data_IF_402406402707
#
_entry.id   IF_402406402707
#
_cell.length_a   1.000
_cell.length_b   1.000
_cell.length_c   1.000
_cell.angle_alpha   90.00
_cell.angle_beta   90.00
_cell.angle_gamma   90.00
#
_symmetry.space_group_name_H-M   'P 1'
#
loop_
_entity.id
_entity.type
_entity.pdbx_description
1 polymer ?
#
# COMPACT_ATOMS: atom_id res chain seq x y z
N UNK A 1 -19.95 -5.70 9.67
CA UNK A 1 -18.49 -5.88 8.83
C UNK A 1 -18.29 -5.72 7.48
N UNK A 2 -17.49 -4.49 7.16
CA UNK A 2 -17.34 -4.17 5.52
C UNK A 2 -16.74 -4.84 5.00
N UNK A 3 -16.78 -5.97 4.09
CA UNK A 3 -15.69 -6.71 3.16
C UNK A 3 -14.55 -5.56 2.26
N UNK A 4 -13.65 -6.67 2.73
CA UNK A 4 -12.18 -5.86 2.26
C UNK A 4 -12.63 -5.47 0.65
N UNK A 5 -12.10 -4.29 -0.06
CA UNK A 5 -12.62 -4.20 -1.52
C UNK A 5 -11.99 -5.11 -2.12
N UNK A 6 -10.47 -5.30 -1.66
CA UNK A 6 -9.35 -6.38 -2.90
C UNK A 6 -10.39 -7.84 -2.71
N UNK A 7 -11.05 -8.07 -2.01
CA UNK A 7 -11.24 -9.69 -1.82
C UNK A 7 -12.17 -9.85 -2.68
N UNK A 8 -13.59 -8.91 -2.98
CA UNK A 8 -15.00 -9.30 -3.14
C UNK A 8 -14.92 -8.96 -5.20
N UNK A 9 -13.63 -8.65 -5.71
CA UNK A 9 -14.05 -9.02 -7.20
C UNK A 9 -12.24 -9.64 -7.54
N UNK A 10 -12.52 -10.72 -8.73
CA UNK A 10 -11.33 -11.14 -9.30
C UNK A 10 -10.53 -10.12 -10.22
N UNK A 11 -11.22 -8.95 -10.61
CA UNK A 11 -10.88 -7.85 -11.29
C UNK A 11 -9.86 -7.27 -10.71
N UNK A 12 -10.71 -6.58 -9.55
CA UNK A 12 -9.54 -5.72 -8.45
C UNK A 12 -8.23 -6.81 -7.86
N UNK A 13 -8.45 -8.13 -7.64
CA UNK A 13 -7.35 -8.85 -7.81
C UNK A 13 -6.49 -8.77 -8.55
N UNK A 14 -6.87 -9.06 -9.79
CA UNK A 14 -6.34 -8.78 -10.94
C UNK A 14 -5.16 -7.89 -11.31
N UNK A 15 -6.13 -6.22 -10.95
CA UNK A 15 -5.03 -5.64 -11.51
C UNK A 15 -4.68 -5.19 -9.99
N UNK A 16 -4.55 -5.03 -8.73
CA UNK A 16 -4.07 -5.85 -8.06
C UNK A 16 -2.49 -6.04 -7.72
N UNK A 17 -2.41 -7.07 -8.57
CA UNK A 17 -1.37 -8.26 -8.74
C UNK A 17 -0.29 -7.06 -9.82
N UNK A 18 -1.05 -6.37 -11.03
CA UNK A 18 -0.21 -6.06 -11.90
C UNK A 18 0.08 -5.02 -11.49
N UNK A 19 -0.54 -4.52 -10.42
CA UNK A 19 0.17 -3.28 -9.86
C UNK A 19 1.49 -3.30 -8.77
N UNK A 20 1.29 -4.42 -8.07
CA UNK A 20 2.60 -4.86 -7.62
C UNK A 20 3.69 -5.14 -8.53
N UNK A 21 3.43 -5.46 -9.55
CA UNK A 21 4.31 -5.74 -10.55
C UNK A 21 5.13 -4.82 -10.97
N UNK A 22 4.43 -4.08 -11.38
CA UNK A 22 4.78 -2.81 -11.89
C UNK A 22 5.53 -1.72 -11.01
N UNK A 23 5.11 -1.78 -9.67
CA UNK A 23 6.25 -1.40 -8.69
C UNK A 23 7.09 -2.09 -8.16
N UNK A 24 7.28 -3.11 -7.71
CA UNK A 24 8.41 -4.03 -8.14
C UNK A 24 9.52 -3.58 -9.48
N UNK A 25 9.20 -3.72 -10.35
CA UNK A 25 10.11 -3.08 -11.36
C UNK A 25 10.38 -1.74 -11.53
N UNK A 26 9.28 -0.81 -11.20
CA UNK A 26 10.14 0.69 -10.83
C UNK A 26 10.73 0.77 -9.99
N UNK A 27 11.11 0.44 -8.67
CA UNK A 27 11.59 -0.06 -7.28
C UNK A 27 12.88 -0.31 -7.93
N UNK A 28 12.69 -1.66 -8.85
CA UNK A 28 13.84 -2.01 -9.20
C UNK A 28 14.91 -1.44 -9.91
N UNK A 29 14.13 -0.96 -10.88
CA UNK A 29 14.65 0.43 -11.99
C UNK A 29 15.37 1.18 -11.23
N UNK A 30 14.91 2.16 -10.13
CA UNK A 30 15.15 3.17 -9.32
C UNK A 30 16.38 2.74 -8.27
N UNK A 31 16.21 1.60 -7.87
CA UNK A 31 17.44 1.10 -6.95
C UNK A 31 19.20 0.78 -8.07
N UNK A 32 18.68 0.48 -9.34
CA UNK A 32 19.47 0.12 -10.29
C UNK A 32 20.39 1.17 -10.87
N UNK A 33 19.16 2.26 -11.16
CA UNK A 33 20.06 3.36 -11.79
C UNK A 33 20.99 4.75 -10.63
N UNK A 34 20.23 4.41 -9.01
CA UNK A 34 20.94 5.21 -8.42
C UNK A 34 21.35 4.64 -7.34
N UNK A 35 21.41 3.10 -7.05
CA UNK A 35 22.18 2.83 -5.91
C UNK A 35 23.33 2.06 -6.41
N UNK A 36 23.61 2.22 -7.87
CA UNK A 36 24.47 0.70 -8.30
C UNK A 36 24.52 -0.13 -8.35
N UNK A 37 23.57 -0.39 -7.11
CA UNK A 37 23.40 -1.98 -6.98
C UNK A 37 23.11 -3.18 -8.44
N UNK A 38 23.49 -4.40 -7.53
CA UNK A 38 23.40 -5.41 -8.80
C UNK A 38 22.17 -6.09 -9.12
N UNK A 39 21.62 -6.25 -10.07
CA UNK A 39 20.38 -6.77 -10.54
C UNK A 39 19.71 -7.63 -9.78
N UNK A 40 20.37 -8.47 -8.69
CA UNK A 40 20.26 -9.55 -7.96
C UNK A 40 19.55 -9.17 -6.66
N UNK A 41 20.47 -8.25 -6.20
CA UNK A 41 20.01 -7.80 -4.45
C UNK A 41 19.06 -6.69 -5.05
N UNK A 42 18.93 -6.02 -6.02
CA UNK A 42 17.53 -4.69 -6.26
C UNK A 42 16.06 -5.58 -6.51
N UNK A 43 16.43 -6.92 -6.96
CA UNK A 43 15.11 -7.78 -7.31
C UNK A 43 14.81 -8.07 -5.81
N UNK A 44 15.45 -8.58 -5.04
CA UNK A 44 15.28 -9.29 -3.72
C UNK A 44 15.00 -8.36 -2.71
N UNK A 45 15.55 -7.28 -2.93
CA UNK A 45 15.35 -6.04 -1.67
C UNK A 45 13.85 -5.40 -2.48
N UNK A 46 13.29 -5.42 -3.64
CA UNK A 46 12.43 -4.57 -4.15
C UNK A 46 10.81 -5.84 -3.90
N UNK A 47 11.39 -7.21 -4.28
CA UNK A 47 10.16 -7.77 -3.62
C UNK A 47 9.95 -7.63 -1.92
N UNK A 48 11.10 -8.32 -1.47
CA UNK A 48 10.44 -7.77 -0.11
C UNK A 48 10.09 -6.59 0.47
N UNK A 49 10.34 -5.51 0.23
CA UNK A 49 10.02 -3.77 -0.02
C UNK A 49 8.63 -3.82 -0.66
N UNK A 50 8.01 -4.24 -1.49
CA UNK A 50 6.76 -4.34 -1.95
C UNK A 50 6.06 -5.24 -1.06
N UNK A 51 6.56 -6.27 -1.03
CA UNK A 51 5.45 -7.31 0.16
C UNK A 51 5.37 -6.60 1.10
N UNK A 52 6.09 -6.63 1.99
CA UNK A 52 5.82 -5.57 3.28
C UNK A 52 4.93 -4.40 2.96
N UNK A 53 5.07 -3.60 2.27
CA UNK A 53 3.96 -2.21 1.54
C UNK A 53 2.61 -2.43 1.62
N UNK A 54 3.04 -4.05 0.69
CA UNK A 54 1.29 -4.73 0.86
C UNK A 54 0.71 -5.24 1.43
N UNK A 55 1.42 -5.89 2.44
CA UNK A 55 0.62 -6.40 3.63
C UNK A 55 -0.08 -4.90 4.17
N UNK A 56 0.76 -3.80 4.91
CA UNK A 56 0.58 -2.62 5.27
C UNK A 56 -0.65 -2.30 4.36
N UNK A 57 -0.68 -2.02 3.16
CA UNK A 57 -1.91 -1.32 2.50
C UNK A 57 -2.91 -2.65 2.64
N UNK A 58 -3.12 -3.45 2.51
CA UNK A 58 -4.21 -4.56 2.89
C UNK A 58 -4.66 -4.19 4.27
N UNK A 59 -4.03 -3.89 5.39
CA UNK A 59 -4.30 -4.03 6.67
C UNK A 59 -4.73 -2.14 6.72
N UNK A 60 -4.62 -1.06 6.22
CA UNK A 60 -5.06 0.12 5.84
C UNK A 60 -6.74 0.50 6.10
N UNK A 61 -6.82 -0.91 5.23
CA UNK A 61 -8.34 -0.92 5.21
C UNK A 61 -9.62 -0.58 6.31
N UNK A 62 -8.84 -1.86 7.45
CA UNK A 62 -9.50 -2.02 8.51
C UNK A 62 -9.07 -0.77 9.84
N UNK A 63 -8.14 -0.23 9.40
CA UNK A 63 -7.57 1.11 10.07
C UNK A 63 -8.26 2.15 9.57
N UNK A 64 -8.85 2.40 8.33
CA UNK A 64 -9.57 3.80 8.02
C UNK A 64 -10.97 2.99 8.41
N UNK A 65 -11.72 2.16 8.66
CA UNK A 65 -12.84 1.79 8.67
C UNK A 65 -12.99 2.05 10.79
N UNK A 66 -11.59 1.83 11.38
CA UNK A 66 -12.12 2.05 13.02
C UNK A 66 -11.14 3.25 13.23
N UNK A 67 -10.28 4.01 12.47
CA UNK A 67 -10.07 5.42 12.97
C UNK A 67 -10.99 6.26 12.13
N UNK A 68 -11.85 7.29 12.69
CA UNK A 68 -12.12 8.25 12.36
C UNK A 68 -11.36 9.54 12.39
N UNK A 69 -10.62 9.93 13.08
CA UNK A 69 -9.83 10.68 13.24
C UNK A 69 -8.59 10.94 12.24
N UNK A 70 -8.66 12.08 11.22
CA UNK A 70 -7.67 11.86 10.24
C UNK A 70 -6.57 12.23 10.44
N UNK A 71 -5.88 12.74 11.94
CA UNK A 71 -4.47 12.92 12.41
C UNK A 71 -3.90 11.72 13.39
N UNK A 72 -4.69 10.48 13.43
CA UNK A 72 -4.87 9.24 14.18
C UNK A 72 -4.41 8.55 12.87
N UNK A 73 -4.85 8.69 11.32
CA UNK A 73 -4.84 7.76 10.37
C UNK A 73 -3.48 8.54 9.49
N UNK A 74 -3.08 9.53 9.47
CA UNK A 74 -1.83 10.17 8.97
C UNK A 74 -0.61 9.66 10.03
N UNK A 75 -0.47 9.57 11.19
CA UNK A 75 0.10 9.57 12.28
C UNK A 75 0.48 7.85 11.99
N UNK A 76 -0.54 6.95 12.59
CA UNK A 76 -0.62 5.48 12.02
C UNK A 76 0.19 5.37 10.63
N UNK A 77 -0.08 5.88 9.55
CA UNK A 77 0.58 5.43 8.12
C UNK A 77 2.19 5.90 8.26
N UNK A 78 2.54 7.07 9.20
CA UNK A 78 3.71 7.37 9.53
C UNK A 78 4.83 6.30 9.41
N UNK A 79 4.09 6.01 10.97
CA UNK A 79 4.60 4.72 12.19
C UNK A 79 4.51 3.08 11.22
N UNK A 80 3.64 3.42 10.37
CA UNK A 80 3.96 1.69 9.62
C UNK A 80 4.62 2.07 9.00
N UNK A 81 4.87 2.71 7.87
CA UNK A 81 5.93 3.32 6.75
C UNK A 81 7.27 2.89 7.56
N UNK A 82 7.77 3.67 8.63
CA UNK A 82 8.84 4.02 9.73
C UNK A 82 9.17 2.25 10.03
N UNK A 83 8.62 1.53 10.35
CA UNK A 83 8.54 0.24 10.71
C UNK A 83 8.53 -0.63 9.18
N UNK A 84 8.15 -0.54 8.35
CA UNK A 84 8.15 -1.52 6.68
C UNK A 84 9.48 -1.14 6.41
N UNK A 85 10.33 0.00 6.57
CA UNK A 85 11.45 0.58 5.82
C UNK A 85 12.82 -0.32 7.30
N UNK A 86 12.35 0.21 8.17
CA UNK A 86 13.12 -0.51 9.70
C UNK A 86 13.37 -2.01 8.96
N UNK A 87 12.16 -2.81 8.85
CA UNK A 87 12.13 -4.34 9.01
C UNK A 87 12.83 -4.92 7.57
N UNK A 88 12.57 -3.65 6.64
CA UNK A 88 13.52 -3.76 5.12
C UNK A 88 14.85 -4.07 5.55
N UNK A 89 15.11 -2.93 5.59
CA UNK A 89 16.71 -2.83 6.51
C UNK A 89 17.37 -3.94 7.25
N UNK A 90 16.74 -4.27 8.37
CA UNK A 90 17.16 -5.09 9.56
C UNK A 90 17.00 -6.73 8.47
N UNK A 91 16.27 -6.87 8.17
CA UNK A 91 16.55 -8.36 6.71
C UNK A 91 17.44 -8.22 6.06
N UNK A 92 17.57 -7.31 5.68
CA UNK A 92 18.29 -7.39 4.22
C UNK A 92 19.79 -7.29 4.60
N UNK A 93 19.53 -6.75 5.96
CA UNK A 93 21.73 -6.78 6.53
C UNK A 93 22.05 -8.34 7.33
N UNK A 94 20.24 -8.56 7.50
CA UNK A 94 20.51 -10.29 8.00
C UNK A 94 21.10 -11.07 7.25
N UNK A 95 20.60 -10.92 5.82
CA UNK A 95 21.16 -12.34 4.84
C UNK A 95 22.02 -11.73 4.05
N UNK A 96 22.88 -10.65 4.72
CA UNK A 96 24.09 -10.02 3.67
C UNK A 96 24.28 -9.29 2.85
N UNK A 97 22.40 -8.76 2.37
CA UNK A 97 22.59 -8.74 0.95
C UNK A 97 22.76 -7.01 0.74
N UNK A 98 22.46 -6.28 1.50
CA UNK A 98 22.88 -4.64 1.55
C UNK A 98 23.66 -4.54 2.71
N UNK A 99 24.70 -3.69 2.46
CA UNK A 99 25.17 -2.90 3.98
C UNK A 99 24.29 -1.36 4.58
N UNK A 100 24.45 -1.00 5.19
CA UNK A 100 23.28 0.10 5.92
C UNK A 100 23.81 1.38 5.13
N UNK A 101 25.23 1.50 4.19
CA UNK A 101 25.42 2.89 3.90
C UNK A 101 24.57 3.07 2.51
N UNK A 102 24.55 1.63 1.21
CA UNK A 102 23.97 1.42 0.21
C UNK A 102 22.27 1.30 0.52
N UNK A 103 22.13 1.13 1.94
CA UNK A 103 20.17 1.24 1.99
C UNK A 103 19.95 2.56 2.30
N UNK A 104 20.91 3.47 3.52
CA UNK A 104 21.00 4.62 3.96
C UNK A 104 20.23 5.53 2.48
N UNK A 105 21.15 5.53 1.41
CA UNK A 105 20.94 6.33 0.55
C UNK A 105 19.74 6.34 -0.48
N UNK A 106 19.19 5.02 -0.30
CA UNK A 106 17.20 5.06 -0.63
C UNK A 106 16.16 5.30 0.13
N UNK A 107 16.26 5.47 1.33
CA UNK A 107 15.66 6.18 2.28
C UNK A 107 14.84 6.64 1.78
N UNK A 108 15.13 7.98 1.41
CA UNK A 108 14.12 8.65 0.82
C UNK A 108 13.24 8.82 -0.16
N UNK A 109 13.62 7.74 -1.26
CA UNK A 109 12.93 7.43 -2.00
C UNK A 109 12.09 6.12 -1.86
N UNK A 110 12.10 5.34 -0.79
CA UNK A 110 11.24 4.48 -0.15
C UNK A 110 10.22 4.99 -0.22
N UNK A 111 10.71 6.02 1.33
CA UNK A 111 9.68 6.81 2.25
C UNK A 111 8.74 7.91 0.74
N UNK A 112 9.01 7.97 -0.09
CA UNK A 112 8.58 9.29 -0.84
C UNK A 112 7.25 8.20 -1.45
N UNK A 113 7.70 6.74 -2.29
CA UNK A 113 7.02 6.19 -2.73
C UNK A 113 6.09 5.24 -1.69
N UNK A 114 6.40 5.07 -1.11
CA UNK A 114 5.62 4.75 0.11
C UNK A 114 4.35 5.75 0.64
N UNK A 115 4.94 6.66 0.57
CA UNK A 115 3.58 8.25 0.97
C UNK A 115 2.88 8.19 -0.39
N UNK A 116 3.47 8.69 -0.98
CA UNK A 116 2.30 8.27 -3.03
C UNK A 116 1.53 7.34 -2.48
N UNK A 117 2.11 5.65 -2.28
CA UNK A 117 0.88 4.98 -2.44
C UNK A 117 0.04 4.78 -1.71
N UNK A 118 0.35 5.61 -0.17
CA UNK A 118 -0.40 5.02 0.78
C UNK A 118 -2.02 6.38 0.44
N UNK A 119 -1.48 7.64 0.08
CA UNK A 119 -2.13 8.69 -0.52
C UNK A 119 -3.09 7.96 -1.53
N UNK A 120 -2.84 7.18 -2.75
CA UNK A 120 -3.40 6.49 -3.43
C UNK A 120 -4.59 5.63 -3.19
N UNK A 121 -4.09 5.05 -2.26
CA UNK A 121 -5.09 3.68 -1.36
C UNK A 121 -5.77 4.40 -0.52
N UNK A 122 -5.88 4.97 0.35
CA UNK A 122 -6.42 5.75 1.29
C UNK A 122 -7.55 6.66 0.39
N UNK A 123 -7.03 7.23 -0.48
CA UNK A 123 -8.45 8.08 -1.43
C UNK A 123 -9.30 7.18 -2.07
N UNK A 124 -8.58 5.37 -2.50
CA UNK A 124 -9.18 4.40 -3.29
C UNK A 124 -10.44 3.61 -2.35
N UNK A 125 -9.82 3.81 -0.84
CA UNK A 125 -10.80 2.83 -0.07
C UNK A 125 -11.44 3.43 0.44
N UNK A 126 -11.24 5.17 0.73
CA UNK A 126 -12.25 6.75 0.82
C UNK A 126 -13.79 6.03 0.33
N UNK A 127 -13.34 6.28 -0.87
CA UNK A 127 -14.12 6.26 -2.07
C UNK A 127 -14.88 4.90 -2.55
N UNK A 128 -14.58 4.17 -1.86
CA UNK A 128 -15.27 2.51 -1.60
C UNK A 128 -16.17 2.59 -0.64
N UNK A 129 -15.80 3.32 0.85
CA UNK A 129 -16.12 3.34 1.55
C UNK A 129 -17.82 4.06 1.64
N UNK A 130 -17.84 5.67 0.72
CA UNK A 130 -18.20 6.15 0.72
C UNK A 130 -19.63 5.41 -0.59
N UNK A 131 -19.08 5.03 -1.07
CA UNK A 131 -20.49 3.87 -2.24
C UNK A 131 -20.92 2.77 -1.27
N UNK A 132 -20.18 2.40 -0.56
CA UNK A 132 -21.29 1.04 0.35
C UNK A 132 -21.78 1.35 0.98
N UNK A 133 -22.18 2.84 1.18
CA UNK A 133 -22.72 3.78 2.41
C UNK A 133 -23.94 4.37 1.42
N UNK A 134 -23.64 4.65 0.26
CA UNK A 134 -24.63 5.19 -0.70
C UNK A 134 -25.56 4.30 -1.16
N UNK A 135 -25.19 2.98 -1.31
CA UNK A 135 -25.95 2.06 -1.80
C UNK A 135 -27.05 1.62 -1.25
N UNK A 136 -27.04 1.38 -0.17
CA UNK A 136 -28.87 1.20 0.66
C UNK A 136 -30.00 2.19 0.69
N UNK A 137 -29.28 3.78 0.31
CA UNK A 137 -30.22 4.93 0.33
C UNK A 137 -30.63 5.18 -0.70
N UNK A 138 -29.76 4.37 -2.00
CA UNK A 138 -30.54 4.74 -3.10
C UNK A 138 -31.26 3.35 -3.20
N UNK A 139 -30.91 2.36 -3.02
CA UNK A 139 -32.35 1.53 -3.30
C UNK A 139 -33.46 1.54 -2.48
N UNK A 140 -33.53 2.38 -1.18
CA UNK A 140 -34.84 2.55 -0.10
C UNK A 140 -35.15 3.84 -1.10
N UNK A 141 -34.58 4.39 -1.82
CA UNK A 141 -35.30 5.32 -2.69
C UNK A 141 -36.03 5.04 -4.20
N UNK A 142 -35.56 4.31 -4.24
CA UNK A 142 -36.12 3.39 -5.83
C UNK A 142 -37.31 3.04 -5.57
N UNK A 143 -37.01 1.96 -4.05
CA UNK A 143 -38.87 1.46 -3.98
C UNK A 143 -39.48 2.37 -3.71
N UNK A 144 -39.28 3.02 -2.28
CA UNK A 144 -40.00 4.41 -2.37
C UNK A 144 -41.08 4.61 -3.74
N UNK A 145 -40.13 5.21 -4.99
CA UNK A 145 -40.52 6.12 -5.88
C UNK A 145 -41.61 4.61 -6.95
N UNK A 146 -41.12 3.21 -7.08
CA UNK A 146 -41.58 2.26 -6.88
C UNK A 146 -43.19 2.14 -6.67
N UNK A 147 -43.28 2.28 -5.27
CA UNK A 147 -44.60 2.61 -4.64
C UNK A 147 -45.95 3.32 -5.01
N UNK A 148 -45.13 4.64 -5.49
CA UNK A 148 -45.95 5.55 -5.83
C UNK A 148 -46.13 5.61 -7.26
#
# INVERSE_FOLDING_TARGET
MQEHPITTSILHKGLGSLLLLLAIAIQCALLTLYGDLPLSITLVDSLLSIALFAVAGYYLWYVQCTLHIMQARVAFAVLVQIACIAGCSILLQIFGLEDWEEFSITIPFRFLFGLMAWIILSQWYASRERKSEAEPIVRQMEEKTAQT
#
